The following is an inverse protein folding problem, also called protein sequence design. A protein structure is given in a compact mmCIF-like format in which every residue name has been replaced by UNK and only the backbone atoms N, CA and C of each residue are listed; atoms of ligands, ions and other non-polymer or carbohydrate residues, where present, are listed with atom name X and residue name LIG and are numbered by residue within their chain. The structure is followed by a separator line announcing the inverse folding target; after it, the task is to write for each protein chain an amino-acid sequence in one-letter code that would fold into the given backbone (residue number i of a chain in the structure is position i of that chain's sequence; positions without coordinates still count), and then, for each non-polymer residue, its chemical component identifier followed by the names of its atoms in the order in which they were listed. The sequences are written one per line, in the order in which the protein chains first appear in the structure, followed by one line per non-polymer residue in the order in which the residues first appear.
data_IF_940522136487
#
_entry.id   IF_940522136487
#
_cell.length_a   1.000
_cell.length_b   1.000
_cell.length_c   1.000
_cell.angle_alpha   90.00
_cell.angle_beta   90.00
_cell.angle_gamma   90.00
#
_symmetry.space_group_name_H-M   'P 1'
#
loop_
_entity.id
_entity.type
_entity.pdbx_description
1 polymer ?
#
# COMPACT_ATOMS: atom_id res chain seq x y z
N UNK A 1 21.74 -6.11 -1.96
CA UNK A 1 21.00 -7.13 -2.61
C UNK A 1 19.55 -6.39 -3.07
N UNK A 2 18.94 -5.57 -2.65
CA UNK A 2 17.38 -4.95 -2.88
C UNK A 2 17.45 -4.20 -4.45
N UNK A 3 18.75 -4.09 -4.70
CA UNK A 3 19.00 -3.18 -6.14
C UNK A 3 18.81 -4.06 -7.66
N UNK A 4 19.28 -5.14 -7.41
CA UNK A 4 19.55 -5.97 -8.12
C UNK A 4 17.96 -6.76 -9.10
N UNK A 5 16.84 -6.57 -8.24
CA UNK A 5 15.67 -7.45 -8.59
C UNK A 5 14.73 -6.14 -9.38
N UNK A 6 15.07 -4.68 -9.17
CA UNK A 6 14.32 -3.95 -9.32
C UNK A 6 15.14 -3.37 -11.46
N UNK A 7 16.31 -4.04 -11.08
CA UNK A 7 16.94 -3.59 -12.48
C UNK A 7 16.39 -4.55 -13.35
N UNK A 8 16.12 -6.03 -12.34
CA UNK A 8 15.75 -7.18 -13.39
C UNK A 8 14.27 -6.74 -13.62
N UNK A 9 13.66 -6.80 -12.78
CA UNK A 9 12.07 -5.88 -13.59
C UNK A 9 12.32 -4.87 -14.29
N UNK A 10 12.82 -3.77 -14.01
CA UNK A 10 12.42 -2.52 -15.12
C UNK A 10 12.89 -3.15 -16.79
N UNK A 11 13.85 -3.93 -16.82
CA UNK A 11 14.30 -4.74 -17.86
C UNK A 11 13.83 -5.69 -18.40
N UNK A 12 12.76 -6.25 -18.02
CA UNK A 12 11.88 -7.40 -17.84
C UNK A 12 10.36 -6.42 -18.88
N UNK A 13 10.09 -5.32 -18.16
CA UNK A 13 9.25 -4.41 -18.60
C UNK A 13 9.10 -3.58 -19.92
N UNK A 14 10.35 -3.20 -19.94
CA UNK A 14 11.62 -2.89 -21.17
C UNK A 14 11.45 -3.33 -22.46
N UNK A 15 11.73 -4.57 -22.10
CA UNK A 15 11.49 -5.79 -23.42
C UNK A 15 10.52 -6.67 -23.24
N UNK A 16 9.10 -5.87 -22.65
CA UNK A 16 8.13 -6.46 -22.94
C UNK A 16 7.54 -7.93 -22.10
N UNK A 17 8.25 -8.42 -21.47
CA UNK A 17 8.40 -9.60 -20.71
C UNK A 17 7.46 -9.54 -19.67
N UNK A 18 6.94 -8.19 -19.23
CA UNK A 18 5.98 -8.22 -18.33
C UNK A 18 5.13 -7.20 -18.65
N UNK A 19 3.50 -6.78 -18.42
CA UNK A 19 3.19 -5.44 -18.67
C UNK A 19 2.99 -4.47 -18.01
N UNK A 20 3.52 -4.96 -16.07
CA UNK A 20 3.60 -4.08 -15.31
C UNK A 20 4.41 -4.41 -14.53
N UNK A 21 5.15 -3.31 -13.83
CA UNK A 21 5.87 -3.17 -12.74
C UNK A 21 5.27 -2.31 -11.36
N UNK A 22 4.71 -3.16 -10.06
CA UNK A 22 4.31 -2.33 -8.98
C UNK A 22 5.84 -2.67 -8.03
N UNK A 23 5.18 -1.20 -7.25
CA UNK A 23 6.70 -1.18 -6.64
C UNK A 23 6.57 0.17 -6.06
N UNK A 24 7.36 0.73 -4.89
CA UNK A 24 6.75 2.04 -4.41
C UNK A 24 7.18 2.91 -4.91
N UNK A 25 6.33 4.09 -4.98
CA UNK A 25 5.96 5.31 -5.86
C UNK A 25 7.45 6.13 -5.86
N UNK A 26 7.99 6.04 -4.72
CA UNK A 26 9.53 6.96 -4.30
C UNK A 26 10.49 6.31 -5.31
N UNK A 27 10.61 4.98 -5.35
CA UNK A 27 11.74 4.32 -6.15
C UNK A 27 11.20 4.08 -7.79
N UNK A 28 9.94 3.86 -8.45
CA UNK A 28 9.94 4.01 -9.78
C UNK A 28 9.59 5.73 -10.48
N UNK A 29 9.31 6.87 -9.83
CA UNK A 29 8.78 7.98 -10.36
C UNK A 29 10.29 8.20 -10.65
N UNK A 30 11.16 8.67 -10.19
CA UNK A 30 13.19 8.78 -10.32
C UNK A 30 13.12 8.42 -11.85
N UNK A 31 12.98 6.39 -11.66
CA UNK A 31 13.24 5.84 -13.21
C UNK A 31 12.43 6.08 -14.49
N UNK A 32 11.23 6.22 -14.16
CA UNK A 32 9.99 6.85 -15.14
C UNK A 32 10.24 8.17 -15.83
N UNK A 33 10.29 9.34 -14.63
CA UNK A 33 11.28 10.74 -15.63
C UNK A 33 12.28 10.46 -15.86
N UNK A 34 13.64 9.63 -15.74
CA UNK A 34 14.50 9.56 -16.37
C UNK A 34 14.67 8.62 -17.49
N UNK A 35 13.53 7.91 -17.80
CA UNK A 35 13.57 7.23 -18.94
C UNK A 35 13.02 7.88 -20.38
N UNK A 36 13.00 9.36 -20.34
CA UNK A 36 12.29 9.93 -21.10
C UNK A 36 10.80 9.54 -22.15
N UNK A 37 10.45 8.77 -21.13
CA UNK A 37 8.80 8.75 -21.95
C UNK A 37 9.01 7.21 -22.06
N UNK A 38 9.95 6.37 -22.12
CA UNK A 38 9.60 5.15 -21.98
C UNK A 38 8.58 4.01 -21.71
N UNK A 39 8.21 4.93 -20.02
CA UNK A 39 7.49 4.27 -19.19
C UNK A 39 6.73 5.58 -18.83
N UNK A 40 5.63 4.94 -18.49
CA UNK A 40 4.52 5.48 -17.71
C UNK A 40 3.95 5.20 -16.16
N UNK A 41 2.89 5.56 -15.69
CA UNK A 41 2.84 5.41 -14.36
C UNK A 41 1.32 5.54 -13.92
N UNK A 42 0.46 5.23 -13.43
CA UNK A 42 -0.50 5.00 -13.04
C UNK A 42 -0.82 6.23 -12.29
N UNK A 43 -1.01 7.53 -12.30
CA UNK A 43 -1.88 8.84 -12.03
C UNK A 43 -2.28 8.55 -10.44
N UNK A 44 -3.56 7.31 -10.43
CA UNK A 44 -4.25 7.30 -9.09
C UNK A 44 -3.03 5.59 -8.39
N UNK A 45 -2.25 6.79 -7.42
CA UNK A 45 -1.42 5.53 -6.69
C UNK A 45 -2.73 4.86 -5.89
N UNK A 46 -2.63 3.37 -6.47
CA UNK A 46 -3.38 2.27 -5.71
C UNK A 46 -2.11 2.16 -3.83
N UNK A 47 -2.85 2.37 -3.16
CA UNK A 47 -1.87 2.01 -1.82
C UNK A 47 -2.08 0.44 -1.62
N UNK A 48 -1.22 -0.13 -1.82
CA UNK A 48 -0.78 -1.01 -1.47
C UNK A 48 -0.34 -1.79 -0.25
N UNK A 49 -0.68 -0.92 0.71
CA UNK A 49 -0.19 -0.68 1.87
C UNK A 49 -0.43 -1.87 2.90
N UNK A 50 0.29 -2.81 3.45
CA UNK A 50 -0.57 -3.88 4.65
C UNK A 50 -0.87 -3.11 5.49
N UNK A 51 -2.04 -3.32 5.65
CA UNK A 51 -2.97 -2.33 7.00
C UNK A 51 -2.34 -2.06 7.74
N UNK A 52 -2.60 -1.02 8.82
CA UNK A 52 -1.97 -0.83 9.95
C UNK A 52 -2.34 -1.41 11.31
N UNK A 53 -1.50 -1.97 11.98
CA UNK A 53 -1.50 -3.30 12.92
C UNK A 53 -1.30 -2.34 14.23
N UNK A 54 -2.36 -2.46 15.45
CA UNK A 54 -1.67 -2.55 16.71
C UNK A 54 -0.95 -3.70 17.70
N UNK A 55 0.14 -3.71 18.60
CA UNK A 55 1.00 -4.22 18.72
C UNK A 55 0.41 -4.19 20.13
N UNK A 56 0.74 -5.59 20.80
CA UNK A 56 0.11 -5.90 22.01
C UNK A 56 1.28 -7.00 22.63
N UNK A 57 1.66 -7.08 24.09
CA UNK A 57 2.18 -8.07 24.77
C UNK A 57 1.77 -9.23 23.97
N UNK A 58 2.98 -10.12 24.19
CA UNK A 58 2.67 -11.67 23.52
C UNK A 58 1.53 -12.17 24.46
N UNK A 59 1.48 -12.10 25.59
CA UNK A 59 0.96 -12.99 26.34
C UNK A 59 -0.44 -12.16 26.84
N UNK A 60 -0.53 -10.93 26.47
CA UNK A 60 -1.96 -10.17 26.64
C UNK A 60 -3.06 -10.54 25.74
N UNK A 61 -2.92 -12.06 25.20
CA UNK A 61 -4.07 -12.25 24.37
C UNK A 61 -5.81 -11.88 24.52
N UNK A 62 -6.21 -11.57 25.58
CA UNK A 62 -7.65 -11.10 26.00
C UNK A 62 -7.59 -9.54 25.51
N UNK A 63 -6.58 -8.85 25.74
CA UNK A 63 -6.86 -7.67 24.88
C UNK A 63 -6.38 -7.43 23.99
N UNK A 64 -6.13 -7.95 23.18
CA UNK A 64 -5.53 -8.20 21.55
C UNK A 64 -6.85 -8.53 21.05
N UNK A 65 -7.96 -9.69 21.39
CA UNK A 65 -9.05 -9.84 21.08
C UNK A 65 -10.52 -9.01 21.15
N UNK A 66 -9.84 -8.59 22.41
CA UNK A 66 -11.15 -7.22 22.71
C UNK A 66 -10.95 -6.02 22.18
N UNK A 67 -9.79 -5.81 21.45
CA UNK A 67 -9.13 -4.80 20.17
C UNK A 67 -9.49 -4.99 18.77
N UNK A 68 -9.21 -6.20 18.61
CA UNK A 68 -10.02 -6.65 17.38
C UNK A 68 -11.34 -7.16 17.21
N UNK A 69 -12.15 -7.16 18.29
CA UNK A 69 -13.48 -7.54 18.09
C UNK A 69 -14.22 -5.92 17.93
N UNK A 70 -13.50 -4.86 18.54
CA UNK A 70 -14.36 -3.67 18.70
C UNK A 70 -13.98 -3.14 17.28
N UNK A 71 -12.57 -3.63 16.59
CA UNK A 71 -12.67 -3.09 15.12
C UNK A 71 -13.25 -4.20 14.49
N UNK A 72 -13.64 -5.18 14.61
CA UNK A 72 -14.88 -5.46 13.62
C UNK A 72 -16.21 -5.01 13.62
N UNK A 73 -16.53 -4.81 15.07
CA UNK A 73 -17.63 -4.17 14.81
C UNK A 73 -17.86 -2.73 14.41
N UNK A 74 -17.03 -1.89 14.73
CA UNK A 74 -16.76 -0.60 13.78
C UNK A 74 -16.88 -0.83 12.47
N UNK A 75 -15.71 -2.00 12.02
CA UNK A 75 -15.87 -2.19 10.83
C UNK A 75 -17.65 -2.61 10.11
N UNK A 76 -18.33 -3.32 10.84
CA UNK A 76 -19.68 -3.40 10.10
C UNK A 76 -20.66 -2.56 10.37
N UNK A 77 -20.43 -1.54 11.26
CA UNK A 77 -21.56 -0.44 11.90
C UNK A 77 -20.47 0.88 10.53
N UNK A 78 -19.60 0.96 10.17
CA UNK A 78 -19.11 1.61 9.08
C UNK A 78 -18.44 3.03 10.19
N UNK A 79 -18.59 3.24 11.75
CA UNK A 79 -17.89 4.16 12.10
C UNK A 79 -16.67 3.82 12.23
N UNK A 80 -15.54 2.97 11.95
CA UNK A 80 -14.40 2.91 11.56
C UNK A 80 -14.23 4.20 10.28
N UNK A 81 -14.72 3.87 9.32
CA UNK A 81 -14.86 4.50 7.81
C UNK A 81 -14.89 5.95 8.57
N UNK A 82 -15.79 6.42 8.61
CA UNK A 82 -16.51 7.45 9.35
C UNK A 82 -15.20 8.39 10.18
N UNK A 83 -13.99 7.73 11.06
CA UNK A 83 -13.19 8.21 11.63
C UNK A 83 -12.13 8.17 10.62
N UNK A 84 -11.71 7.59 10.07
CA UNK A 84 -10.85 7.44 8.90
C UNK A 84 -10.89 8.43 8.01
N UNK A 85 -11.84 8.69 7.63
CA UNK A 85 -12.61 10.18 6.60
C UNK A 85 -12.32 11.39 7.32
N UNK A 86 -13.01 11.37 9.00
CA UNK A 86 -12.82 12.69 9.71
C UNK A 86 -11.41 12.95 9.90
N UNK A 87 -10.58 12.06 9.96
CA UNK A 87 -9.18 12.50 10.36
C UNK A 87 -8.27 12.72 8.56
N UNK A 88 -8.50 11.85 8.15
CA UNK A 88 -7.67 11.55 6.89
C UNK A 88 -8.36 12.13 5.30
N UNK A 89 -9.96 12.58 5.51
CA UNK A 89 -10.04 12.64 4.17
C UNK A 89 -10.71 11.87 3.14
N UNK A 90 -11.12 12.12 1.68
CA UNK A 90 -11.42 11.53 0.81
C UNK A 90 -10.02 10.18 0.13
N UNK A 91 -8.65 11.13 0.65
CA UNK A 91 -7.47 10.32 0.46
C UNK A 91 -7.36 9.01 1.15
N UNK A 92 -7.80 9.05 1.96
CA UNK A 92 -7.57 7.57 2.84
C UNK A 92 -8.54 6.12 2.67
N UNK A 93 -9.22 5.97 1.77
CA UNK A 93 -10.05 4.90 1.90
C UNK A 93 -8.90 4.35 0.40
N UNK A 94 -8.53 3.36 1.18
CA UNK A 94 -8.25 2.49 -0.03
C UNK A 94 -9.46 1.43 -0.55
N UNK A 95 -9.47 2.64 -2.23
CA UNK A 95 -10.46 1.24 -2.84
C UNK A 95 -10.53 0.16 -2.74
#
# INVERSE_FOLDING_TARGET
MRTLFLIAAITALRDGAVDVVVGPRAVLVPIMLESKGVFDYNYEPQSYELGRAAVFRAHDVDRRFAFEDALYDMSKDGSLGDLVFKWFGYSANPG
#
